data_IF_538669785003
#
_entry.id   IF_538669785003
#
_cell.length_a   1.000
_cell.length_b   1.000
_cell.length_c   1.000
_cell.angle_alpha   90.00
_cell.angle_beta   90.00
_cell.angle_gamma   90.00
#
_symmetry.space_group_name_H-M   'P 1'
#
loop_
_entity.id
_entity.type
_entity.pdbx_description
1 polymer ?
#
# COMPACT_ATOMS: atom_id res chain seq x y z
N UNK A 1 -3.45 -13.38 0.85
CA UNK A 1 -2.04 -12.83 0.59
C UNK A 1 -1.37 -12.55 2.31
N UNK A 2 -0.13 -12.88 2.69
CA UNK A 2 1.04 -12.31 3.61
C UNK A 2 1.21 -10.94 3.15
N UNK A 3 1.77 -10.21 3.89
CA UNK A 3 2.38 -8.88 4.19
C UNK A 3 3.54 -9.40 3.55
N UNK A 4 4.65 -10.67 3.97
CA UNK A 4 5.94 -10.72 3.22
C UNK A 4 5.36 -11.03 1.51
N UNK A 5 4.83 -11.79 1.42
CA UNK A 5 4.32 -11.86 -0.77
C UNK A 5 4.15 -10.60 -1.07
N UNK A 6 3.73 -9.60 -0.46
CA UNK A 6 3.86 -8.40 -1.05
C UNK A 6 5.21 -7.56 -1.14
N UNK A 7 5.55 -7.83 0.09
CA UNK A 7 7.34 -7.59 -0.12
C UNK A 7 8.19 -8.16 -0.99
N UNK A 8 8.30 -9.51 -1.31
CA UNK A 8 8.46 -9.95 -2.36
C UNK A 8 8.17 -9.57 -3.83
N UNK A 9 7.23 -9.18 -3.70
CA UNK A 9 6.46 -8.49 -5.50
C UNK A 9 7.26 -7.55 -5.30
N UNK A 10 7.28 -6.49 -4.50
CA UNK A 10 7.64 -5.23 -4.52
C UNK A 10 9.39 -4.86 -4.32
N UNK A 11 10.34 -5.91 -4.07
CA UNK A 11 11.28 -6.33 -4.07
C UNK A 11 11.86 -6.59 -5.14
N UNK A 12 11.17 -7.59 -6.09
CA UNK A 12 11.22 -7.94 -7.18
C UNK A 12 10.69 -6.66 -8.39
N UNK A 13 10.36 -6.09 -7.71
CA UNK A 13 9.72 -5.03 -9.09
C UNK A 13 10.42 -4.12 -9.66
N UNK A 14 10.92 -4.07 -10.93
CA UNK A 14 12.01 -3.67 -10.97
C UNK A 14 12.29 -1.70 -10.69
N UNK A 15 11.02 -1.28 -10.60
CA UNK A 15 10.91 0.12 -10.75
C UNK A 15 10.80 0.71 -8.98
N UNK A 16 10.50 -0.06 -8.33
CA UNK A 16 10.01 -0.80 -6.90
C UNK A 16 10.83 0.09 -6.16
N UNK A 17 11.29 0.51 -5.39
CA UNK A 17 12.26 0.48 -3.85
C UNK A 17 11.86 1.06 -2.56
N UNK A 18 12.66 -0.02 -1.82
CA UNK A 18 12.39 0.74 -0.28
C UNK A 18 12.51 1.78 -0.18
N UNK A 19 11.51 2.66 0.46
CA UNK A 19 11.56 3.99 0.80
C UNK A 19 11.87 4.22 2.35
N UNK A 20 10.66 3.98 3.28
CA UNK A 20 11.08 4.31 4.96
C UNK A 20 10.87 2.59 5.60
N UNK A 21 11.07 2.29 6.73
CA UNK A 21 10.18 1.57 7.54
C UNK A 21 10.12 2.20 9.27
N UNK A 22 9.19 1.90 9.50
CA UNK A 22 8.60 2.16 10.93
C UNK A 22 9.78 1.14 12.07
N UNK A 23 10.12 1.63 12.99
CA UNK A 23 10.16 0.88 14.13
C UNK A 23 9.82 -0.41 14.36
N UNK A 24 10.46 -1.65 14.53
CA UNK A 24 9.75 -3.12 14.10
C UNK A 24 9.34 -3.10 12.87
N UNK A 25 9.52 -2.51 12.12
CA UNK A 25 8.81 -2.67 10.42
C UNK A 25 7.39 -3.23 10.88
N UNK A 26 6.91 -2.62 11.49
CA UNK A 26 5.27 -2.45 11.52
C UNK A 26 4.08 -1.99 10.03
N UNK A 27 4.91 -0.71 9.87
CA UNK A 27 4.43 -0.13 8.50
C UNK A 27 5.88 -0.53 7.98
N UNK A 28 6.27 -0.54 6.13
CA UNK A 28 6.98 -0.27 5.31
C UNK A 28 6.48 0.56 4.33
N UNK A 29 7.00 1.32 3.27
CA UNK A 29 6.90 1.75 2.34
C UNK A 29 8.01 1.89 1.25
N UNK A 30 7.31 1.74 -0.14
CA UNK A 30 8.14 1.72 -1.40
C UNK A 30 7.74 2.90 -1.82
N UNK A 31 8.55 3.22 -2.72
CA UNK A 31 8.35 4.36 -3.47
C UNK A 31 8.72 4.27 -5.24
N UNK A 32 7.51 4.12 -5.62
CA UNK A 32 7.96 3.37 -7.37
C UNK A 32 8.57 5.16 -8.05
N UNK A 33 9.28 4.38 -9.65
CA UNK A 33 10.00 5.46 -10.34
C UNK A 33 9.74 6.84 -10.61
N UNK A 34 8.42 6.19 -10.78
CA UNK A 34 6.92 7.76 -10.92
C UNK A 34 7.18 8.82 -9.49
N UNK A 35 7.56 8.26 -8.55
CA UNK A 35 7.34 9.10 -7.18
C UNK A 35 5.99 8.38 -6.58
N UNK A 36 5.04 7.52 -7.03
CA UNK A 36 4.35 7.06 -6.40
C UNK A 36 4.51 6.47 -5.17
N UNK A 37 3.77 6.58 -3.79
CA UNK A 37 4.25 5.70 -2.86
C UNK A 37 3.33 4.89 -2.55
N UNK A 38 3.57 3.90 -1.92
CA UNK A 38 2.20 2.62 -1.09
C UNK A 38 3.11 1.74 0.14
N UNK A 39 2.27 2.23 1.01
CA UNK A 39 2.66 1.71 2.51
C UNK A 39 1.57 -0.39 2.82
N UNK A 40 2.35 -0.76 3.72
CA UNK A 40 1.60 -2.01 3.85
C UNK A 40 2.70 -2.81 5.26
N UNK A 41 1.78 -3.71 6.13
CA UNK A 41 2.70 -4.32 6.98
C UNK A 41 2.96 -5.47 6.56
N UNK A 42 4.33 -5.63 6.62
CA UNK A 42 4.88 -6.85 5.75
C UNK A 42 4.87 -8.07 7.02
N UNK A 43 4.61 -8.09 8.18
CA UNK A 43 4.14 -8.86 9.40
C UNK A 43 2.61 -9.49 9.12
N UNK A 44 1.90 -9.46 8.72
CA UNK A 44 0.33 -9.91 8.58
C UNK A 44 0.54 -10.69 7.94
N UNK A 45 0.25 -12.04 8.26
CA UNK A 45 0.02 -13.71 8.43
C UNK A 45 -1.10 -13.86 7.50
N UNK A 46 -2.14 -12.89 7.73
CA UNK A 46 -3.63 -13.29 6.95
C UNK A 46 -4.20 -12.77 6.13
N UNK A 47 -3.72 -11.22 6.71
CA UNK A 47 -4.46 -9.97 5.74
C UNK A 47 -3.45 -9.01 5.93
N UNK A 48 -2.96 -8.90 4.30
CA UNK A 48 -2.63 -7.96 3.79
C UNK A 48 -3.37 -6.76 3.15
N UNK A 49 -2.85 -5.71 3.63
CA UNK A 49 -3.46 -4.47 2.86
C UNK A 49 -2.40 -3.57 2.85
N UNK A 50 -2.46 -2.66 1.87
CA UNK A 50 -1.93 -1.29 1.10
C UNK A 50 -2.14 0.10 0.84
N UNK A 51 -2.07 0.69 1.20
CA UNK A 51 -2.02 2.13 1.72
C UNK A 51 -1.91 2.71 -0.04
N UNK A 52 -2.76 3.29 -0.60
CA UNK A 52 -2.73 4.39 -2.01
C UNK A 52 -3.48 5.41 -2.00
N UNK A 53 -2.54 6.51 -2.94
CA UNK A 53 -2.88 7.79 -2.41
C UNK A 53 -3.69 7.96 -3.74
N UNK A 54 -4.66 7.07 -4.24
CA UNK A 54 -5.34 7.21 -5.26
C UNK A 54 -6.46 6.55 -5.36
N UNK A 55 -7.47 6.37 -5.84
CA UNK A 55 -8.47 5.10 -5.92
C UNK A 55 -8.50 4.38 -7.06
N UNK A 56 -7.88 3.27 -6.63
CA UNK A 56 -7.71 1.92 -7.96
C UNK A 56 -9.01 1.99 -8.65
N UNK A 57 -9.06 1.09 -9.69
CA UNK A 57 -10.55 1.03 -10.86
C UNK A 57 -10.85 0.50 -10.20
N UNK A 58 -12.15 0.07 -10.82
CA UNK A 58 -12.75 -0.84 -10.20
C UNK A 58 -12.38 -2.01 -11.22
N UNK A 59 -12.44 -3.42 -10.40
CA UNK A 59 -11.90 -4.14 -11.33
C UNK A 59 -10.29 -5.01 -10.26
N UNK A 60 -9.97 -4.04 -9.63
CA UNK A 60 -8.54 -4.25 -8.99
C UNK A 60 -8.71 -4.25 -7.71
N UNK A 61 -9.93 -4.80 -7.00
CA UNK A 61 -10.72 -4.64 -5.94
C UNK A 61 -11.82 -5.42 -5.69
N UNK A 62 -12.59 -5.96 -4.82
CA UNK A 62 -13.97 -6.35 -4.56
C UNK A 62 -14.04 -5.23 -3.78
N UNK A 63 -15.45 -4.17 -3.56
CA UNK A 63 -15.49 -3.57 -3.02
C UNK A 63 -15.92 -3.64 -1.22
N UNK A 64 -16.25 -4.73 -0.64
CA UNK A 64 -15.67 -4.89 0.56
C UNK A 64 -14.46 -5.25 0.88
N UNK A 65 -13.69 -5.20 0.15
CA UNK A 65 -11.77 -4.84 0.46
C UNK A 65 -11.40 -3.36 0.25
N UNK A 66 -11.86 -2.44 -0.01
CA UNK A 66 -11.90 -0.54 -0.07
C UNK A 66 -12.22 -0.38 1.26
N UNK A 67 -11.33 0.01 2.23
CA UNK A 67 -11.44 1.31 3.00
C UNK A 67 -11.09 2.49 2.51
N UNK A 68 -11.60 3.37 2.63
CA UNK A 68 -11.38 5.06 2.24
C UNK A 68 -11.86 5.71 3.39
N UNK A 69 -10.69 6.41 3.68
CA UNK A 69 -9.77 7.41 4.94
C UNK A 69 -10.29 8.61 4.21
N UNK A 70 -11.61 9.35 4.98
CA UNK A 70 -11.80 10.76 4.45
C UNK A 70 -10.99 11.80 5.46
N UNK A 71 -11.15 13.03 5.78
CA UNK A 71 -9.99 14.40 6.11
C UNK A 71 -10.13 13.92 7.76
N UNK A 72 -11.52 13.71 8.17
CA UNK A 72 -10.74 13.91 9.64
C UNK A 72 -10.67 11.87 10.24
N UNK A 73 -10.52 11.13 9.21
CA UNK A 73 -9.89 9.66 9.42
C UNK A 73 -8.90 9.89 9.87
N UNK A 74 -8.57 9.02 11.08
CA UNK A 74 -6.74 8.56 11.37
C UNK A 74 -6.69 7.20 10.80
N UNK A 75 -6.04 6.89 9.27
CA UNK A 75 -5.66 5.09 9.15
C UNK A 75 -4.71 4.65 9.88
N UNK A 76 -3.67 4.98 10.54
CA UNK A 76 -2.52 4.95 11.55
C UNK A 76 -1.78 5.66 11.49
N UNK A 77 -0.65 5.99 12.95
CA UNK A 77 0.08 6.55 13.63
C UNK A 77 1.65 6.34 12.87
N UNK A 78 1.66 5.26 12.50
CA UNK A 78 2.82 4.47 11.94
C UNK A 78 2.91 4.96 10.34
N UNK A 79 1.50 5.59 9.51
CA UNK A 79 1.67 5.95 8.14
C UNK A 79 2.39 6.69 8.23
N UNK A 80 2.33 8.38 8.93
CA UNK A 80 3.17 9.34 8.55
C UNK A 80 4.57 8.84 9.04
N UNK A 81 5.24 7.98 9.78
CA UNK A 81 6.33 7.88 10.00
C UNK A 81 7.20 6.91 8.81
N UNK A 82 6.76 6.51 7.83
CA UNK A 82 6.92 5.79 6.86
C UNK A 82 7.01 6.46 5.35
N UNK A 83 5.47 7.32 5.01
CA UNK A 83 5.13 8.27 4.26
C UNK A 83 4.36 9.55 5.11
N UNK A 84 5.19 10.51 5.19
CA UNK A 84 4.35 11.70 4.98
C UNK A 84 2.94 12.43 3.67
N UNK A 85 4.13 11.58 2.55
CA UNK A 85 2.63 11.73 1.74
C UNK A 85 1.68 11.12 1.53
N UNK A 86 1.26 9.92 2.06
CA UNK A 86 0.63 9.02 2.41
C UNK A 86 -0.54 9.04 3.38
N UNK A 87 0.54 9.68 4.55
CA UNK A 87 -0.16 10.32 5.79
C UNK A 87 -0.92 11.47 5.40
N UNK A 88 -0.60 12.33 4.99
CA UNK A 88 -1.45 14.06 4.48
C UNK A 88 -2.50 13.97 3.32
N UNK A 89 -2.58 12.86 2.06
CA UNK A 89 -3.22 12.61 1.05
C UNK A 89 -4.64 12.22 1.53
N UNK A 90 -5.74 12.74 0.73
CA UNK A 90 -7.20 12.84 1.34
C UNK A 90 -8.02 12.91 -0.21
N UNK A 91 -8.44 12.00 -0.24
CA UNK A 91 -9.69 10.60 0.38
C UNK A 91 -7.59 9.74 0.25
N UNK A 92 -7.00 8.68 1.51
CA UNK A 92 -6.32 7.88 1.34
C UNK A 92 -7.27 6.43 1.01
N UNK A 93 -6.34 5.95 0.40
CA UNK A 93 -7.56 4.27 0.39
C UNK A 93 -6.39 2.90 0.50
N UNK A 94 -7.30 2.50 1.40
CA UNK A 94 -6.68 0.98 1.95
C UNK A 94 -7.07 -0.07 0.87
N UNK A 95 -6.58 -0.83 0.38
CA UNK A 95 -7.05 -2.23 0.08
C UNK A 95 -6.74 -3.38 0.52
N UNK A 96 -7.54 -4.74 0.71
CA UNK A 96 -7.06 -5.20 1.38
C UNK A 96 -6.96 -6.49 0.23
N UNK A 97 -5.63 -7.01 0.19
CA UNK A 97 -5.43 -7.86 -0.97
C UNK A 97 -5.32 -9.87 -0.33
N UNK A 98 -6.05 -9.92 -1.12
CA UNK A 98 -6.30 -11.72 -0.93
C UNK A 98 -5.83 -12.22 -2.11
N UNK A 99 -5.15 -12.32 -3.11
CA UNK A 99 -4.23 -12.89 -4.65
C UNK A 99 -3.37 -12.23 -4.72
N UNK A 100 -2.29 -12.84 -4.94
CA UNK A 100 -1.06 -12.15 -5.71
C UNK A 100 -1.09 -11.48 -6.74
N UNK A 101 -1.96 -12.09 -7.79
CA UNK A 101 -1.96 -11.90 -9.38
C UNK A 101 -2.83 -10.09 -9.33
N UNK A 102 -3.87 -10.46 -8.10
CA UNK A 102 -4.60 -8.87 -8.22
C UNK A 102 -3.63 -7.50 -7.35
N UNK A 103 -2.90 -8.50 -6.93
CA UNK A 103 -2.01 -7.12 -6.19
C UNK A 103 -1.01 -7.06 -6.91
N UNK A 104 -0.07 -7.83 -8.14
CA UNK A 104 0.58 -7.31 -8.89
C UNK A 104 -0.16 -6.25 -9.51
N UNK A 105 -1.07 -6.72 -10.12
CA UNK A 105 -1.94 -5.63 -11.34
C UNK A 105 -2.30 -4.34 -10.82
N UNK A 106 -2.38 -4.19 -9.28
CA UNK A 106 -2.79 -3.13 -8.08
C UNK A 106 -1.23 -2.05 -8.60
N UNK A 107 -0.39 -3.36 -8.10
CA UNK A 107 0.98 -2.17 -7.75
C UNK A 107 1.56 -1.43 -9.49
N UNK A 108 1.33 -2.31 -10.89
CA UNK A 108 1.67 -2.15 -11.57
C UNK A 108 0.83 -0.71 -12.00
N UNK A 109 -0.16 -0.93 -11.71
CA UNK A 109 -1.56 0.55 -11.73
C UNK A 109 -0.88 1.49 -11.35
N UNK A 110 -0.63 1.20 -9.65
CA UNK A 110 0.10 2.28 -8.91
C UNK A 110 1.24 3.51 -9.10
N UNK A 111 2.20 2.25 -9.88
CA UNK A 111 3.10 3.05 -10.43
C UNK A 111 2.46 4.28 -11.09
N UNK A 112 1.78 3.40 -11.80
CA UNK A 112 1.65 4.71 -13.72
C UNK A 112 0.34 5.72 -12.84
N UNK A 113 0.21 5.41 -12.00
CA UNK A 113 -0.98 6.33 -10.91
C UNK A 113 -0.93 7.93 -10.73
#
# INVERSE_FOLDING_TARGET
MQGKDLRDLLEAHPDAKHHLSDANDYLVSYRFDTGTEVAFDPRTVKKCSVFLAKKPPAGLYHPDDLVIYEDDDEPSSALRRVSTKLASTRPLYRVRLKDPDLAKELLDWARLA
#
